data_IF_994916291604
#
_entry.id   IF_994916291604
#
_cell.length_a   1.000
_cell.length_b   1.000
_cell.length_c   1.000
_cell.angle_alpha   90.00
_cell.angle_beta   90.00
_cell.angle_gamma   90.00
#
_symmetry.space_group_name_H-M   'P 1'
#
loop_
_entity.id
_entity.type
_entity.pdbx_description
1 polymer ?
#
# COMPACT_ATOMS: atom_id res chain seq x y z
N UNK A 1 19.47 25.85 29.22
CA UNK A 1 19.38 25.02 28.12
C UNK A 1 20.43 25.93 27.21
N UNK A 2 21.20 26.28 26.94
CA UNK A 2 22.39 27.01 25.65
C UNK A 2 22.20 26.10 24.55
N UNK A 3 22.71 26.82 23.45
CA UNK A 3 22.50 26.08 22.31
C UNK A 3 23.81 25.75 21.63
N UNK A 4 25.04 26.27 22.22
CA UNK A 4 26.05 25.59 22.33
C UNK A 4 26.77 24.07 21.56
N UNK A 5 25.84 23.00 22.66
CA UNK A 5 25.83 21.81 22.06
C UNK A 5 25.29 21.30 20.04
N UNK A 6 24.49 22.11 20.38
CA UNK A 6 24.33 21.76 18.62
C UNK A 6 24.88 22.67 17.97
N UNK A 7 25.49 23.82 18.32
CA UNK A 7 26.52 24.86 17.25
C UNK A 7 28.02 23.59 17.03
N UNK A 8 28.17 23.23 18.44
CA UNK A 8 29.36 22.05 18.27
C UNK A 8 29.34 21.06 17.28
N UNK A 9 27.72 20.53 17.51
CA UNK A 9 27.69 19.72 16.55
C UNK A 9 27.70 19.54 14.69
N UNK A 10 27.37 21.40 14.69
CA UNK A 10 27.39 21.38 13.59
C UNK A 10 28.92 21.93 13.62
N UNK A 11 29.66 22.09 14.06
CA UNK A 11 30.92 22.56 13.75
C UNK A 11 31.71 20.73 13.17
N UNK A 12 31.58 19.98 13.99
CA UNK A 12 31.72 18.47 14.02
C UNK A 12 31.44 18.09 12.48
N UNK A 13 29.99 18.38 11.69
CA UNK A 13 29.88 18.26 10.41
C UNK A 13 30.56 18.76 9.60
N UNK A 14 30.94 20.39 9.90
CA UNK A 14 32.04 20.93 8.85
C UNK A 14 33.10 20.41 8.98
N UNK A 15 33.86 20.20 10.03
CA UNK A 15 35.10 19.78 10.05
C UNK A 15 35.45 18.06 9.39
N UNK A 16 33.94 16.93 9.49
CA UNK A 16 34.19 15.62 8.64
C UNK A 16 34.03 16.17 7.09
N UNK A 17 33.52 17.00 6.91
CA UNK A 17 33.04 17.27 5.34
C UNK A 17 34.38 18.11 4.91
N UNK A 18 35.61 18.12 5.87
CA UNK A 18 37.37 18.65 5.04
C UNK A 18 37.20 19.68 4.46
N UNK A 19 37.45 19.74 3.09
CA UNK A 19 37.56 21.43 2.81
C UNK A 19 36.12 22.24 2.32
N UNK A 20 35.74 20.85 2.74
CA UNK A 20 34.19 21.73 1.80
C UNK A 20 32.75 22.09 3.42
N UNK A 21 33.85 23.29 3.99
CA UNK A 21 33.25 23.66 4.64
C UNK A 21 31.40 24.52 5.18
N UNK A 22 30.91 24.26 3.67
CA UNK A 22 29.59 25.07 3.36
C UNK A 22 29.03 23.38 2.67
N UNK A 23 28.86 22.46 3.13
CA UNK A 23 27.84 21.17 2.64
C UNK A 23 27.26 21.60 2.24
N UNK A 24 26.63 20.97 0.53
CA UNK A 24 24.85 21.66 0.15
C UNK A 24 23.99 20.34 1.01
N UNK A 25 23.10 20.52 1.08
CA UNK A 25 21.97 20.05 2.04
C UNK A 25 22.23 18.18 1.56
N UNK A 26 22.06 18.03 0.29
CA UNK A 26 22.32 16.40 0.61
C UNK A 26 23.73 15.99 1.24
N UNK A 27 24.93 16.76 0.97
CA UNK A 27 26.18 16.51 1.69
C UNK A 27 25.61 16.34 2.99
N UNK A 28 25.03 17.49 3.72
CA UNK A 28 25.12 17.33 5.09
C UNK A 28 24.06 16.41 5.63
N UNK A 29 22.76 16.52 5.01
CA UNK A 29 22.01 15.04 5.14
C UNK A 29 22.61 13.33 5.08
N UNK A 30 23.68 13.75 4.82
CA UNK A 30 24.46 11.88 4.68
C UNK A 30 25.81 12.15 5.03
N UNK A 31 26.71 13.20 5.93
CA UNK A 31 27.49 13.24 6.98
C UNK A 31 26.56 13.24 8.22
N UNK A 32 25.32 14.06 8.46
CA UNK A 32 24.75 13.45 9.89
C UNK A 32 24.08 12.33 10.09
N UNK A 33 23.71 11.52 8.76
CA UNK A 33 23.50 10.13 9.02
C UNK A 33 24.44 9.25 9.58
N UNK A 34 25.61 9.41 8.23
CA UNK A 34 26.93 9.04 8.75
C UNK A 34 27.08 8.92 10.62
N UNK A 35 27.28 10.49 11.26
CA UNK A 35 27.69 10.40 12.50
C UNK A 35 26.88 9.89 13.12
N UNK A 36 25.72 10.19 13.12
CA UNK A 36 24.71 9.52 14.37
C UNK A 36 25.02 7.74 14.33
N UNK A 37 24.84 6.99 13.20
CA UNK A 37 25.54 5.77 13.11
C UNK A 37 26.75 5.55 13.95
N UNK A 38 27.65 6.36 13.14
CA UNK A 38 29.27 6.47 13.83
C UNK A 38 29.41 5.89 15.01
N UNK A 39 28.62 6.87 16.49
CA UNK A 39 28.76 6.09 17.76
C UNK A 39 28.25 5.05 18.21
N UNK A 40 27.46 4.22 17.38
CA UNK A 40 27.06 3.60 17.88
C UNK A 40 28.34 2.30 17.25
N UNK A 41 28.43 2.58 16.45
CA UNK A 41 29.43 1.35 15.73
C UNK A 41 30.90 1.82 16.06
N UNK A 42 31.33 3.00 17.07
CA UNK A 42 32.41 3.02 17.33
C UNK A 42 31.96 3.95 18.60
N UNK A 43 32.62 3.19 19.90
CA UNK A 43 33.23 4.19 20.61
C UNK A 43 34.30 5.25 20.43
N UNK A 44 33.83 6.46 20.86
CA UNK A 44 35.17 7.32 20.94
C UNK A 44 36.24 6.77 21.46
N UNK A 45 37.53 6.89 20.66
CA UNK A 45 38.59 6.73 21.51
C UNK A 45 39.24 7.46 22.60
N UNK A 46 39.03 8.61 22.41
CA UNK A 46 39.60 9.35 23.62
C UNK A 46 38.29 9.89 24.06
N UNK A 47 37.93 10.08 25.57
CA UNK A 47 36.83 11.09 25.82
C UNK A 47 37.32 10.41 27.66
N UNK A 48 37.06 11.24 28.63
CA UNK A 48 37.04 10.95 30.55
C UNK A 48 35.45 10.24 30.56
N UNK A 49 35.15 9.76 29.58
CA UNK A 49 33.97 8.30 30.19
C UNK A 49 34.44 7.34 30.18
N UNK A 50 34.85 7.07 31.43
CA UNK A 50 35.16 5.47 32.01
C UNK A 50 34.10 4.86 31.24
N UNK A 51 34.68 3.50 30.10
CA UNK A 51 33.08 2.46 30.16
C UNK A 51 32.97 2.09 31.15
N UNK A 52 31.67 2.48 31.68
CA UNK A 52 31.22 1.83 32.53
C UNK A 52 30.03 0.75 32.19
N UNK A 53 30.38 -0.92 32.19
CA UNK A 53 29.58 -1.96 31.88
C UNK A 53 29.97 -2.23 30.26
N UNK A 54 30.59 -3.80 30.66
CA UNK A 54 30.81 -4.67 29.56
C UNK A 54 29.87 -4.80 28.50
N UNK A 55 28.34 -4.32 28.49
CA UNK A 55 27.04 -4.50 27.60
C UNK A 55 26.92 -3.75 26.54
N UNK A 56 27.56 -2.84 25.92
CA UNK A 56 26.90 -1.88 25.01
C UNK A 56 26.47 -2.31 24.04
N UNK A 57 24.86 -2.52 23.56
CA UNK A 57 24.93 -3.43 22.09
C UNK A 57 25.37 -2.35 20.69
N UNK A 58 26.53 -2.66 20.39
CA UNK A 58 27.38 -2.26 19.51
C UNK A 58 26.72 -3.13 18.26
N UNK A 59 26.05 -2.08 17.84
CA UNK A 59 25.57 -2.80 16.36
C UNK A 59 26.37 -2.84 15.53
N UNK A 60 26.58 -4.36 15.20
CA UNK A 60 28.06 -5.01 14.28
C UNK A 60 27.18 -4.30 13.01
N UNK A 61 28.59 -4.40 11.73
CA UNK A 61 28.16 -4.21 10.69
C UNK A 61 27.39 -5.47 9.94
N UNK A 62 27.31 -7.09 10.78
CA UNK A 62 26.40 -7.85 10.61
C UNK A 62 25.38 -7.63 10.86
N UNK A 63 24.89 -7.27 11.88
CA UNK A 63 23.21 -6.59 12.16
C UNK A 63 22.88 -5.53 11.09
N UNK A 64 23.86 -4.66 10.81
CA UNK A 64 23.17 -3.79 9.47
C UNK A 64 23.15 -4.41 8.43
N UNK A 65 23.87 -5.47 8.00
CA UNK A 65 23.49 -6.30 6.80
C UNK A 65 22.87 -7.54 7.22
N UNK A 66 22.06 -7.91 8.11
CA UNK A 66 20.86 -8.27 8.32
C UNK A 66 19.97 -7.68 8.05
N UNK A 67 19.69 -6.39 8.50
CA UNK A 67 18.57 -5.42 8.08
C UNK A 67 18.55 -5.04 6.52
N UNK A 68 19.72 -5.40 6.25
CA UNK A 68 20.33 -4.55 4.49
C UNK A 68 19.72 -5.96 3.82
N UNK A 69 20.60 -7.18 4.29
CA UNK A 69 19.59 -8.21 3.50
C UNK A 69 18.49 -8.43 4.02
N UNK A 70 17.37 -8.40 5.09
CA UNK A 70 15.95 -8.27 5.01
C UNK A 70 14.81 -7.57 3.48
N UNK A 71 16.11 -8.09 2.26
CA UNK A 71 15.29 -7.66 0.82
C UNK A 71 14.62 -8.76 1.49
N UNK A 72 14.22 -9.54 2.04
CA UNK A 72 13.34 -10.32 2.31
C UNK A 72 11.71 -9.47 2.19
N UNK A 73 11.75 -8.34 1.79
CA UNK A 73 10.37 -7.87 1.12
C UNK A 73 9.70 -8.60 0.31
N UNK A 74 10.68 -8.91 -0.54
CA UNK A 74 10.91 -10.04 -1.48
C UNK A 74 9.99 -11.23 -1.40
N UNK A 75 10.40 -11.55 -0.27
CA UNK A 75 9.98 -12.81 -0.10
C UNK A 75 8.65 -13.25 0.94
N UNK A 76 8.60 -12.46 1.90
CA UNK A 76 7.59 -12.14 2.57
C UNK A 76 6.11 -11.44 1.62
N UNK A 77 6.22 -10.76 0.64
CA UNK A 77 5.49 -10.88 0.00
C UNK A 77 5.23 -11.80 -1.31
N UNK A 78 6.40 -12.38 -1.80
CA UNK A 78 5.93 -14.00 -2.49
C UNK A 78 4.95 -14.64 -1.87
N UNK A 79 5.74 -14.94 -0.49
CA UNK A 79 4.79 -15.81 0.54
C UNK A 79 3.13 -15.92 0.52
N UNK A 80 3.21 -14.10 0.70
CA UNK A 80 1.56 -13.74 0.82
C UNK A 80 0.85 -13.72 -0.68
N UNK A 81 1.35 -13.77 -1.45
CA UNK A 81 0.85 -13.41 -3.22
C UNK A 81 0.71 -15.16 -3.45
N UNK A 82 1.88 -15.85 -3.06
CA UNK A 82 1.34 -17.93 -3.43
C UNK A 82 0.17 -18.12 -2.15
N UNK A 83 0.67 -17.70 -0.96
CA UNK A 83 -0.65 -18.12 0.06
C UNK A 83 -2.74 -17.65 -0.96
N UNK A 84 -2.48 -16.58 -1.61
CA UNK A 84 -2.91 -15.98 -2.25
C UNK A 84 -3.61 -17.21 -2.94
N UNK A 85 -2.53 -17.33 -4.32
CA UNK A 85 -3.02 -17.87 -5.41
C UNK A 85 -3.11 -19.64 -5.18
N UNK A 86 -2.75 -20.30 -3.83
CA UNK A 86 -3.00 -21.21 -3.41
C UNK A 86 -4.42 -21.23 -2.81
N UNK A 87 -5.02 -20.43 -2.23
CA UNK A 87 -6.69 -19.88 -2.03
C UNK A 87 -7.35 -19.86 -3.16
N UNK A 88 -7.25 -19.55 -4.00
CA UNK A 88 -7.80 -19.18 -5.51
C UNK A 88 -7.66 -20.41 -5.96
N UNK A 89 -6.74 -20.95 -6.18
CA UNK A 89 -6.46 -22.31 -6.99
C UNK A 89 -7.09 -23.39 -5.97
N UNK A 90 -7.78 -23.52 -4.98
CA UNK A 90 -8.20 -24.15 -3.87
C UNK A 90 -10.13 -24.12 -4.61
N UNK A 91 -10.42 -22.83 -4.34
CA UNK A 91 -11.90 -22.20 -4.50
C UNK A 91 -12.10 -23.01 -6.50
N UNK A 92 -11.64 -22.73 -7.26
CA UNK A 92 -11.20 -23.47 -8.15
C UNK A 92 -11.75 -24.87 -8.71
N UNK A 93 -11.22 -25.49 -7.40
CA UNK A 93 -11.51 -27.36 -7.62
C UNK A 93 -12.19 -27.79 -7.31
N UNK A 94 -13.26 -27.00 -6.33
CA UNK A 94 -14.34 -27.76 -5.58
C UNK A 94 -15.64 -27.19 -6.37
N UNK A 95 -15.63 -27.16 -7.71
CA UNK A 95 -16.82 -26.91 -8.80
C UNK A 95 -18.18 -27.22 -8.25
N UNK A 96 -18.79 -25.73 -7.04
CA UNK A 96 -20.10 -26.34 -6.98
C UNK A 96 -21.08 -24.74 -7.33
N UNK A 97 -22.11 -24.50 -8.00
CA UNK A 97 -22.74 -23.31 -8.28
C UNK A 97 -24.08 -24.25 -7.24
N UNK A 98 -24.64 -22.87 -6.49
CA UNK A 98 -26.07 -22.31 -7.69
C UNK A 98 -26.20 -20.88 -7.34
N UNK A 99 -26.58 -19.90 -7.78
CA UNK A 99 -26.73 -18.56 -8.55
C UNK A 99 -27.34 -17.46 -7.44
N UNK A 100 -28.82 -18.65 -6.85
CA UNK A 100 -30.12 -17.66 -6.29
C UNK A 100 -29.34 -17.17 -4.63
N UNK A 101 -28.38 -17.39 -4.48
CA UNK A 101 -28.29 -17.09 -2.73
C UNK A 101 -27.77 -15.51 -2.77
N UNK A 102 -27.17 -14.66 -3.97
CA UNK A 102 -27.17 -13.40 -4.04
C UNK A 102 -28.00 -12.13 -4.22
N UNK A 103 -29.30 -12.87 -4.28
CA UNK A 103 -30.11 -12.18 -4.39
C UNK A 103 -31.12 -12.24 -3.50
N UNK A 104 -31.20 -12.79 -2.27
CA UNK A 104 -32.30 -13.15 -0.98
C UNK A 104 -31.78 -12.09 0.17
N UNK A 105 -32.70 -10.53 -0.39
CA UNK A 105 -32.53 -9.85 0.46
C UNK A 105 -31.95 -8.55 0.81
N UNK A 106 -31.47 -7.24 -0.07
CA UNK A 106 -30.90 -6.40 0.14
C UNK A 106 -31.91 -4.84 -0.24
N UNK A 107 -32.61 -5.09 0.43
CA UNK A 107 -33.15 -3.87 0.62
C UNK A 107 -31.85 -2.72 0.03
N UNK A 108 -32.44 -2.05 -1.38
CA UNK A 108 -31.66 -1.61 -2.05
C UNK A 108 -32.38 0.23 -1.92
N UNK A 109 -32.79 0.16 -0.56
CA UNK A 109 -33.00 1.59 0.05
C UNK A 109 -32.23 1.79 1.08
N UNK A 110 -31.32 2.81 1.60
CA UNK A 110 -30.80 2.99 2.20
C UNK A 110 -29.41 2.91 2.75
N UNK A 111 -28.60 3.32 1.78
CA UNK A 111 -27.29 4.16 2.23
C UNK A 111 -26.69 4.64 0.97
N UNK A 112 -26.48 5.74 0.43
CA UNK A 112 -26.05 6.79 -0.36
C UNK A 112 -25.07 5.79 -1.34
N UNK A 113 -25.56 4.95 -2.31
CA UNK A 113 -25.04 3.23 -3.04
C UNK A 113 -24.31 4.21 -4.07
N UNK A 114 -24.77 5.08 -4.73
CA UNK A 114 -24.26 5.83 -6.14
C UNK A 114 -22.82 6.12 -5.75
N UNK A 115 -22.40 6.89 -5.07
CA UNK A 115 -21.06 7.49 -4.94
C UNK A 115 -19.51 6.76 -5.01
N UNK A 116 -20.46 5.75 -3.82
CA UNK A 116 -19.34 4.69 -3.77
C UNK A 116 -19.45 3.18 -5.15
N UNK A 117 -20.58 2.73 -5.68
CA UNK A 117 -20.56 2.25 -6.81
C UNK A 117 -19.64 2.74 -8.07
N UNK A 118 -20.16 4.16 -8.09
CA UNK A 118 -19.55 4.84 -9.00
C UNK A 118 -17.84 5.17 -9.05
N UNK A 119 -17.31 5.14 -7.50
CA UNK A 119 -15.58 5.31 -7.43
C UNK A 119 -15.95 3.80 -7.54
N UNK A 120 -15.64 2.82 -7.78
CA UNK A 120 -15.41 1.91 -7.38
C UNK A 120 -15.09 1.14 -9.12
N UNK A 121 -16.55 1.50 -9.37
CA UNK A 121 -16.45 1.04 -10.95
C UNK A 121 -15.37 2.47 -11.71
N UNK A 122 -15.38 3.41 -11.53
CA UNK A 122 -14.14 4.06 -11.96
C UNK A 122 -12.53 3.02 -11.43
N UNK A 123 -12.34 3.16 -10.92
CA UNK A 123 -11.37 2.21 -9.91
C UNK A 123 -11.08 1.13 -10.65
N UNK A 124 -12.25 0.17 -10.71
CA UNK A 124 -12.13 -0.88 -11.57
C UNK A 124 -11.59 -0.85 -13.49
N UNK A 125 -12.08 0.29 -13.79
CA UNK A 125 -11.27 0.94 -14.99
C UNK A 125 -10.31 0.78 -15.24
N UNK A 126 -9.63 1.72 -13.64
CA UNK A 126 -8.01 1.74 -14.09
C UNK A 126 -7.56 0.64 -13.56
N UNK A 127 -7.97 -0.60 -13.27
CA UNK A 127 -7.33 -1.54 -12.65
C UNK A 127 -7.15 -2.35 -14.50
N UNK A 128 -8.29 -2.62 -14.84
CA UNK A 128 -8.67 -3.17 -16.19
C UNK A 128 -7.35 -2.34 -17.02
N UNK A 129 -6.99 -1.15 -17.56
CA UNK A 129 -6.45 -0.66 -17.91
C UNK A 129 -4.58 -0.78 -17.60
N UNK A 130 -4.53 -1.18 -16.30
CA UNK A 130 -3.17 -1.38 -15.98
C UNK A 130 -2.86 -3.01 -16.02
N UNK A 131 -4.03 -3.95 -15.94
CA UNK A 131 -3.94 -5.45 -16.59
C UNK A 131 -3.48 -5.55 -17.82
N UNK A 132 -4.20 -5.23 -18.52
CA UNK A 132 -4.31 -6.02 -19.82
C UNK A 132 -2.80 -5.60 -20.59
N UNK A 133 -1.48 -4.73 -20.67
CA UNK A 133 -0.74 -4.99 -21.06
C UNK A 133 -0.12 -6.04 -20.55
N UNK A 134 0.16 -6.95 -19.40
CA UNK A 134 0.87 -7.72 -18.96
C UNK A 134 0.22 -9.13 -19.28
N UNK A 135 -0.94 -9.16 -19.99
CA UNK A 135 -1.70 -10.41 -20.04
C UNK A 135 -1.18 -10.99 -21.58
N UNK A 136 -0.88 -12.07 -21.76
CA UNK A 136 -0.51 -12.31 -23.14
C UNK A 136 -1.62 -13.51 -24.06
N UNK A 137 -2.89 -14.06 -23.23
CA UNK A 137 -3.30 -14.71 -22.81
C UNK A 137 -4.64 -14.43 -23.87
N UNK A 138 -4.79 -14.76 -24.63
CA UNK A 138 -6.06 -14.01 -25.63
C UNK A 138 -7.14 -14.33 -25.00
N UNK A 139 -7.83 -15.33 -25.10
CA UNK A 139 -9.33 -15.55 -23.91
C UNK A 139 -9.13 -14.75 -22.36
N UNK A 140 -8.12 -14.52 -21.69
CA UNK A 140 -7.97 -13.70 -20.34
C UNK A 140 -8.32 -12.34 -21.00
N UNK A 141 -7.76 -11.49 -22.08
CA UNK A 141 -7.68 -10.54 -22.51
C UNK A 141 -9.22 -10.39 -23.08
N UNK A 142 -9.85 -11.43 -23.58
CA UNK A 142 -11.44 -11.48 -23.99
C UNK A 142 -12.33 -11.01 -22.43
N UNK A 143 -11.68 -12.03 -22.00
CA UNK A 143 -12.91 -12.21 -20.51
C UNK A 143 -12.55 -10.37 -19.65
N UNK A 144 -11.84 -9.72 -19.74
CA UNK A 144 -11.66 -8.72 -19.19
C UNK A 144 -11.51 -7.15 -20.79
N UNK A 145 -12.08 -7.58 -21.80
CA UNK A 145 -12.32 -6.89 -22.19
C UNK A 145 -13.32 -5.44 -21.79
N UNK A 146 -12.78 -4.36 -22.34
CA UNK A 146 -13.23 -3.50 -21.66
C UNK A 146 -14.64 -2.84 -22.67
N UNK A 147 -15.24 -2.11 -22.23
CA UNK A 147 -16.21 -1.34 -23.19
C UNK A 147 -15.91 -0.11 -23.28
N UNK A 148 -16.26 0.52 -24.47
CA UNK A 148 -15.73 1.63 -24.78
C UNK A 148 -17.18 2.51 -25.17
N UNK A 149 -17.23 4.01 -24.61
CA UNK A 149 -18.43 4.48 -25.70
C UNK A 149 -19.17 4.93 -23.99
N UNK A 150 -20.47 4.76 -24.22
CA UNK A 150 -21.06 5.70 -23.07
C UNK A 150 -21.98 3.81 -22.56
N UNK A 151 -21.25 3.73 -21.36
CA UNK A 151 -22.57 2.95 -20.87
C UNK A 151 -23.89 3.66 -19.86
N UNK A 152 -24.65 2.67 -19.81
CA UNK A 152 -25.88 3.41 -19.48
C UNK A 152 -26.62 2.49 -18.10
N UNK A 153 -25.54 2.30 -17.13
CA UNK A 153 -25.94 2.14 -16.08
C UNK A 153 -25.24 3.15 -15.01
N UNK A 154 -26.18 2.86 -13.34
CA UNK A 154 -25.82 4.26 -12.61
C UNK A 154 -24.57 3.95 -12.06
N UNK A 155 -24.00 3.02 -12.24
CA UNK A 155 -22.22 3.07 -11.81
C UNK A 155 -21.27 3.63 -13.08
N UNK A 156 -21.54 3.34 -13.77
CA UNK A 156 -20.72 4.26 -14.95
C UNK A 156 -20.69 5.68 -14.70
N UNK A 157 -21.91 6.29 -14.26
CA UNK A 157 -22.35 7.68 -14.29
C UNK A 157 -20.85 8.32 -14.13
N UNK A 158 -19.76 8.08 -13.07
CA UNK A 158 -18.50 8.95 -13.21
C UNK A 158 -17.90 8.70 -14.29
N UNK A 159 -17.63 7.76 -14.54
CA UNK A 159 -17.02 7.15 -15.80
C UNK A 159 -17.46 8.24 -17.02
N UNK A 160 -18.89 8.07 -17.43
CA UNK A 160 -19.32 9.13 -18.09
C UNK A 160 -19.32 10.22 -18.19
N UNK A 161 -18.99 11.05 -16.90
CA UNK A 161 -19.08 12.42 -16.75
C UNK A 161 -17.85 12.79 -16.88
N UNK A 162 -16.57 11.95 -16.62
CA UNK A 162 -15.41 12.35 -16.52
C UNK A 162 -14.57 11.79 -17.79
N UNK A 163 -15.27 11.26 -18.97
CA UNK A 163 -14.41 10.50 -19.80
C UNK A 163 -14.23 11.82 -20.74
N UNK A 164 -13.36 11.89 -21.44
CA UNK A 164 -12.63 12.18 -23.03
C UNK A 164 -12.63 11.94 -24.09
N UNK A 165 -13.06 10.23 -24.18
CA UNK A 165 -12.97 9.17 -25.29
C UNK A 165 -12.28 8.53 -24.85
N UNK A 166 -10.99 8.68 -24.07
CA UNK A 166 -10.12 7.18 -23.40
C UNK A 166 -10.04 7.01 -21.89
N UNK A 167 -11.17 6.69 -21.56
CA UNK A 167 -11.74 6.11 -20.05
C UNK A 167 -12.12 4.75 -20.71
N UNK A 168 -11.92 3.94 -20.32
CA UNK A 168 -12.46 2.28 -20.23
C UNK A 168 -13.53 1.95 -19.07
N UNK A 169 -14.47 1.47 -19.68
CA UNK A 169 -15.48 0.76 -18.84
C UNK A 169 -15.10 -0.64 -18.45
N UNK A 170 -14.58 -1.24 -16.85
CA UNK A 170 -14.58 -2.67 -16.83
C UNK A 170 -15.61 -3.38 -17.62
N UNK A 171 -15.35 -4.64 -17.62
CA UNK A 171 -15.91 -5.81 -17.73
C UNK A 171 -16.87 -5.52 -16.56
N UNK A 172 -18.32 -6.29 -16.51
CA UNK A 172 -19.52 -6.58 -15.38
C UNK A 172 -18.47 -7.55 -13.89
N UNK A 173 -17.70 -8.44 -14.38
CA UNK A 173 -17.40 -9.55 -13.54
C UNK A 173 -15.98 -8.95 -12.54
N UNK A 174 -14.88 -7.99 -13.46
CA UNK A 174 -13.59 -7.34 -12.93
C UNK A 174 -14.54 -6.64 -12.01
N UNK A 175 -15.53 -5.66 -12.44
CA UNK A 175 -16.66 -4.86 -11.44
C UNK A 175 -16.66 -5.11 -9.95
N UNK A 176 -17.59 -6.58 -10.13
CA UNK A 176 -18.03 -7.11 -9.16
C UNK A 176 -17.30 -7.29 -7.75
N UNK A 177 -15.87 -8.06 -8.60
CA UNK A 177 -15.02 -8.11 -7.58
C UNK A 177 -14.38 -6.95 -7.01
N UNK A 178 -13.97 -6.05 -7.86
CA UNK A 178 -13.30 -4.50 -6.81
C UNK A 178 -14.53 -4.40 -6.39
N UNK A 179 -15.43 -4.39 -6.44
CA UNK A 179 -16.66 -4.25 -5.21
C UNK A 179 -16.28 -4.82 -4.19
N UNK A 180 -16.65 -6.37 -3.71
CA UNK A 180 -16.32 -6.78 -2.79
C UNK A 180 -14.84 -6.74 -2.26
N UNK A 181 -14.04 -6.69 -3.00
CA UNK A 181 -12.74 -5.82 -2.62
C UNK A 181 -12.61 -4.81 -1.78
N UNK A 182 -13.41 -3.53 -2.22
CA UNK A 182 -13.36 -2.57 -1.55
C UNK A 182 -14.05 -2.68 -0.08
N UNK A 183 -15.38 -3.50 -0.22
CA UNK A 183 -15.93 -3.43 0.78
C UNK A 183 -15.23 -4.36 2.19
N UNK A 184 -14.49 -5.60 1.68
CA UNK A 184 -13.64 -6.03 2.78
C UNK A 184 -12.16 -5.09 3.14
N UNK A 185 -11.46 -4.36 1.98
CA UNK A 185 -10.75 -3.71 2.61
C UNK A 185 -10.84 -2.41 3.30
N UNK A 186 -12.24 -1.61 3.09
CA UNK A 186 -12.83 -0.89 4.20
C UNK A 186 -12.90 -1.37 5.78
N UNK A 187 -13.16 -2.85 5.62
CA UNK A 187 -13.22 -3.46 7.36
C UNK A 187 -11.65 -3.43 7.81
N UNK A 188 -10.91 -3.72 7.09
CA UNK A 188 -9.68 -3.84 7.59
C UNK A 188 -8.63 -2.95 7.16
N UNK A 189 -8.89 -1.73 6.71
CA UNK A 189 -8.24 -0.72 6.16
C UNK A 189 -6.90 0.05 7.31
N UNK A 190 -7.38 -0.41 8.87
CA UNK A 190 -6.79 0.14 10.54
C UNK A 190 -5.85 -0.96 10.22
N UNK A 191 -6.05 -2.23 9.72
CA UNK A 191 -5.10 -3.04 10.32
C UNK A 191 -4.13 -3.24 10.69
N UNK A 192 -3.23 -3.85 11.24
CA UNK A 192 -1.50 -3.96 10.75
C UNK A 192 -1.64 -4.62 9.67
N UNK A 193 -2.63 -6.02 9.33
CA UNK A 193 -2.21 -6.74 8.31
C UNK A 193 -3.66 -7.02 7.41
N UNK A 194 -3.70 -5.47 6.95
CA UNK A 194 -4.80 -5.36 5.65
C UNK A 194 -4.72 -5.86 4.86
N UNK A 195 -3.59 -6.90 4.01
CA UNK A 195 -3.99 -7.65 2.69
C UNK A 195 -4.53 -8.97 3.04
N UNK A 196 -4.42 -9.44 4.63
CA UNK A 196 -4.26 -11.13 4.62
C UNK A 196 -5.64 -10.80 4.94
N UNK A 197 -5.63 -9.80 5.81
CA UNK A 197 -7.49 -9.64 6.92
C UNK A 197 -8.11 -9.66 5.19
N UNK A 198 -8.38 -8.07 4.46
CA UNK A 198 -9.09 -8.71 3.33
C UNK A 198 -8.97 -9.39 1.82
N UNK A 199 -8.08 -10.49 2.19
CA UNK A 199 -8.28 -11.66 1.26
C UNK A 199 -9.13 -12.55 2.22
N UNK A 200 -8.89 -12.84 3.33
CA UNK A 200 -9.69 -13.72 4.22
C UNK A 200 -11.40 -13.27 4.08
N UNK A 201 -11.41 -12.26 4.48
CA UNK A 201 -13.02 -11.61 4.65
C UNK A 201 -13.30 -12.07 3.58
N UNK A 202 -12.68 -11.54 2.09
CA UNK A 202 -12.92 -11.88 1.14
C UNK A 202 -13.42 -13.22 0.68
N UNK A 203 -12.65 -14.31 0.84
CA UNK A 203 -12.61 -15.69 0.67
C UNK A 203 -13.95 -16.09 1.84
N UNK A 204 -13.87 -15.99 2.95
CA UNK A 204 -15.11 -16.11 3.64
C UNK A 204 -16.89 -15.95 3.19
N UNK A 205 -16.72 -15.26 2.14
CA UNK A 205 -17.98 -14.94 1.93
C UNK A 205 -18.54 -15.55 0.70
N UNK A 206 -18.07 -17.46 0.52
CA UNK A 206 -18.51 -17.65 -0.69
C UNK A 206 -18.73 -16.97 -1.93
N UNK A 207 -17.57 -15.92 -2.18
CA UNK A 207 -17.93 -15.57 -3.56
C UNK A 207 -16.81 -16.15 -4.60
N UNK A 208 -18.45 -16.42 -5.39
CA UNK A 208 -17.93 -17.46 -6.60
C UNK A 208 -17.00 -16.53 -7.62
N UNK A 209 -16.16 -17.19 -8.04
CA UNK A 209 -14.82 -16.51 -9.30
C UNK A 209 -14.92 -17.34 -10.26
N UNK A 210 -15.60 -16.93 -11.32
CA UNK A 210 -15.68 -17.73 -12.97
C UNK A 210 -14.32 -16.60 -13.34
N UNK A 211 -13.94 -17.85 -13.98
CA UNK A 211 -12.91 -17.17 -14.62
C UNK A 211 -12.53 -18.26 -16.23
N UNK A 212 -13.36 -17.60 -17.31
CA UNK A 212 -13.22 -18.78 -18.45
C UNK A 212 -11.60 -19.46 -19.26
N UNK A 213 -10.44 -19.08 -18.20
CA UNK A 213 -9.55 -19.92 -18.88
C UNK A 213 -9.13 -20.43 -17.71
N UNK A 214 -9.29 -21.12 -17.54
CA UNK A 214 -8.54 -22.72 -17.04
C UNK A 214 -6.97 -22.37 -16.52
N UNK A 215 -6.22 -22.42 -17.24
CA UNK A 215 -4.85 -22.19 -16.97
C UNK A 215 -4.63 -20.84 -16.35
N UNK A 216 -4.66 -19.50 -16.61
CA UNK A 216 -4.50 -18.62 -16.15
C UNK A 216 -5.46 -17.61 -15.26
N UNK A 217 -6.44 -18.09 -14.73
CA UNK A 217 -7.31 -17.38 -13.64
C UNK A 217 -6.59 -17.08 -12.08
N UNK A 218 -5.50 -18.23 -12.16
CA UNK A 218 -5.67 -18.28 -10.71
C UNK A 218 -4.43 -17.08 -10.30
N UNK A 219 -3.92 -16.59 -11.78
CA UNK A 219 -2.68 -16.21 -12.07
C UNK A 219 -3.27 -14.24 -12.28
N UNK A 220 -4.48 -14.24 -12.61
CA UNK A 220 -5.45 -12.94 -13.07
C UNK A 220 -6.01 -12.70 -11.93
N UNK A 221 -6.58 -13.44 -11.28
CA UNK A 221 -7.39 -12.64 -10.06
C UNK A 221 -6.16 -12.65 -8.97
N UNK A 222 -5.28 -13.00 -8.98
CA UNK A 222 -4.13 -13.05 -7.39
C UNK A 222 -3.55 -11.33 -8.15
N UNK A 223 -3.69 -11.41 -9.70
CA UNK A 223 -3.12 -9.25 -10.07
C UNK A 223 -3.67 -9.04 -9.82
N UNK A 224 -5.20 -9.44 -10.11
CA UNK A 224 -6.06 -8.16 -9.49
C UNK A 224 -6.15 -7.89 -8.03
N UNK A 225 -6.35 -8.85 -7.49
CA UNK A 225 -6.16 -8.44 -5.70
C UNK A 225 -5.09 -7.82 -5.11
N UNK A 226 -3.75 -8.39 -5.59
CA UNK A 226 -2.25 -7.45 -5.19
C UNK A 226 -2.54 -6.16 -5.59
N UNK A 227 -2.71 -5.82 -7.20
CA UNK A 227 -2.82 -4.62 -8.04
C UNK A 227 -4.14 -3.67 -7.07
N UNK A 228 -5.25 -4.36 -6.82
CA UNK A 228 -5.88 -3.19 -6.29
C UNK A 228 -5.95 -3.20 -4.57
N UNK A 229 -5.58 -4.42 -3.74
CA UNK A 229 -5.28 -3.47 -2.41
C UNK A 229 -4.40 -2.81 -2.02
N UNK A 230 -3.15 -3.17 -2.82
CA UNK A 230 -1.78 -2.27 -2.81
C UNK A 230 -1.99 -0.98 -3.44
N UNK A 231 -3.05 -0.92 -3.89
CA UNK A 231 -3.27 0.94 -4.64
C UNK A 231 -4.08 1.32 -3.58
N UNK A 232 -4.97 0.49 -2.58
CA UNK A 232 -5.59 1.38 -1.43
C UNK A 232 -5.14 1.34 -0.48
N UNK A 233 -4.22 0.34 -0.17
CA UNK A 233 -3.17 0.92 0.99
C UNK A 233 -2.45 2.40 1.01
N UNK A 234 -1.97 2.37 -0.18
CA UNK A 234 -0.92 3.17 -0.80
C UNK A 234 -1.57 5.20 -0.21
N UNK A 235 -3.55 4.85 -1.26
CA UNK A 235 -4.56 5.85 -1.00
C UNK A 235 -4.49 6.29 0.53
N UNK A 236 -4.75 5.15 1.12
CA UNK A 236 -5.94 5.03 2.39
C UNK A 236 -4.09 5.91 3.64
N UNK A 237 -3.21 5.21 3.49
CA UNK A 237 -1.79 6.03 4.05
C UNK A 237 -1.45 7.22 3.93
N UNK A 238 -1.88 7.87 2.54
CA UNK A 238 -1.70 9.05 2.12
C UNK A 238 -2.79 9.84 2.69
N UNK A 239 -3.80 9.32 2.39
CA UNK A 239 -4.98 10.38 3.12
C UNK A 239 -4.70 10.29 4.89
N UNK A 240 -4.54 9.58 5.78
CA UNK A 240 -4.44 9.23 6.78
C UNK A 240 -2.94 10.50 7.11
N UNK A 241 -1.98 10.39 6.44
CA UNK A 241 -1.07 11.37 6.64
C UNK A 241 -1.42 12.52 6.53
N UNK A 242 -1.85 12.67 5.45
CA UNK A 242 -2.37 14.12 5.31
C UNK A 242 -3.43 14.54 6.51
N UNK A 243 -4.47 13.89 6.88
CA UNK A 243 -5.01 14.74 8.19
C UNK A 243 -4.10 14.23 9.21
N UNK A 244 -3.27 13.74 9.53
CA UNK A 244 -2.09 13.85 10.98
C UNK A 244 -1.54 15.08 10.30
N UNK A 245 -0.73 15.65 9.26
CA UNK A 245 -0.47 17.01 8.88
C UNK A 245 -1.56 17.95 9.35
N UNK A 246 -2.69 18.23 9.27
CA UNK A 246 -3.70 19.19 9.74
C UNK A 246 -3.72 19.20 11.19
N UNK A 247 -4.01 17.89 11.81
CA UNK A 247 -3.40 17.65 13.11
C UNK A 247 -2.18 18.76 14.00
N UNK A 248 -1.21 18.08 13.33
CA UNK A 248 -0.45 18.42 13.77
C UNK A 248 -0.15 20.26 13.92
N UNK A 249 -0.33 20.67 12.57
CA UNK A 249 -0.42 22.32 12.11
C UNK A 249 -1.06 22.62 13.55
N UNK A 250 -2.42 22.29 13.79
CA UNK A 250 -3.42 22.43 14.93
C UNK A 250 -2.97 22.40 16.69
N UNK A 251 -2.07 21.44 17.05
CA UNK A 251 -1.51 21.00 17.59
C UNK A 251 -0.30 22.17 18.13
N UNK A 252 0.58 22.10 16.53
CA UNK A 252 1.36 23.26 17.00
C UNK A 252 0.91 24.71 17.15
N UNK A 253 -0.36 25.09 16.85
CA UNK A 253 -0.41 26.31 17.04
C UNK A 253 -1.04 26.48 18.40
N UNK A 254 -2.19 25.37 18.93
CA UNK A 254 -2.13 25.38 20.27
C UNK A 254 -1.40 25.47 21.28
N UNK A 255 -0.20 25.01 21.16
CA UNK A 255 1.57 24.67 21.80
C UNK A 255 1.81 26.36 21.97
N UNK A 256 1.51 26.94 21.07
CA UNK A 256 1.94 28.64 21.20
C UNK A 256 0.99 29.38 22.11
N UNK A 257 -0.25 29.17 22.45
CA UNK A 257 -1.05 29.91 23.22
C UNK A 257 -0.82 29.01 24.72
N UNK A 258 0.06 28.23 25.07
CA UNK A 258 -0.11 27.57 26.51
C UNK A 258 1.22 28.82 26.93
N UNK A 259 1.29 29.88 28.01
CA UNK A 259 2.30 30.48 28.65
C UNK A 259 2.77 29.76 29.42
N UNK A 260 3.87 28.82 29.47
CA UNK A 260 4.64 28.54 30.05
C UNK A 260 5.38 29.11 31.35
#
# INVERSE_FOLDING_TARGET
MNQDCLEKFFGIIRQVAGPNDHPSTPTYLQLYKILSVYSLIKPPKTGNCTILEENIPVITINDIRQITNQENKNSIRQEKVLKLKNKIDTIIEEGVWDIDDIFQEHNYFNRNSTVFDCVVYFLSGYINKKLNPNIKCKQCLDSLKPEYGQVIIPEAELVNLKTRGFLTHPNKNLYLIIQMIEVCFEKHAESPNVFEETCEDFFSRNFKLTFPCGDHKSEIITNIFVLYITMRMRQFSYAKNQQMKKQNKVKKKLSKLVST
#
